data_IF_694485870394
#
_entry.id   IF_694485870394
#
_cell.length_a   1.000
_cell.length_b   1.000
_cell.length_c   1.000
_cell.angle_alpha   90.00
_cell.angle_beta   90.00
_cell.angle_gamma   90.00
#
_symmetry.space_group_name_H-M   'P 1'
#
loop_
_entity.id
_entity.type
_entity.pdbx_description
1 polymer ?
#
# COMPACT_ATOMS: atom_id res chain seq x y z
N UNK A 1 -4.69 -3.77 23.33
CA UNK A 1 -3.87 -3.76 21.81
C UNK A 1 -4.71 -4.76 20.82
N UNK A 2 -5.38 -4.00 19.56
CA UNK A 2 -6.23 -4.42 19.03
C UNK A 2 -5.52 -5.25 17.91
N UNK A 3 -4.10 -5.37 17.75
CA UNK A 3 -3.26 -5.80 16.59
C UNK A 3 -2.49 -7.31 17.07
N UNK A 4 -2.38 -7.48 18.15
CA UNK A 4 -1.81 -8.64 19.02
C UNK A 4 -2.22 -9.83 18.20
N UNK A 5 -3.41 -10.33 18.06
CA UNK A 5 -4.12 -11.36 17.35
C UNK A 5 -4.77 -11.44 16.35
N UNK A 6 -4.11 -10.13 15.33
CA UNK A 6 -4.52 -10.11 14.16
C UNK A 6 -4.02 -11.07 12.72
N UNK A 7 -4.58 -11.54 12.05
CA UNK A 7 -4.43 -12.71 10.93
C UNK A 7 -3.27 -12.09 10.38
N UNK A 8 -1.90 -12.94 9.80
CA UNK A 8 -0.93 -11.97 9.14
C UNK A 8 -1.89 -11.87 7.17
N UNK A 9 -2.62 -12.57 7.09
CA UNK A 9 -3.52 -12.30 5.79
C UNK A 9 -3.72 -10.49 5.62
N UNK A 10 -4.84 -10.70 7.01
CA UNK A 10 -5.32 -9.29 7.41
C UNK A 10 -4.47 -8.02 7.28
N UNK A 11 -3.30 -8.40 8.48
CA UNK A 11 -2.51 -7.01 8.77
C UNK A 11 -2.01 -7.01 6.98
N UNK A 12 -1.35 -7.97 6.20
CA UNK A 12 -0.94 -7.30 5.21
C UNK A 12 -1.82 -6.80 4.12
N UNK A 13 -3.49 -7.31 3.73
CA UNK A 13 -4.08 -6.49 2.83
C UNK A 13 -4.42 -5.42 3.64
N UNK A 14 -4.48 -5.34 4.97
CA UNK A 14 -4.94 -3.58 5.42
C UNK A 14 -3.96 -2.80 5.67
N UNK A 15 -2.31 -3.18 5.66
CA UNK A 15 -1.03 -2.51 5.78
C UNK A 15 -0.81 -2.19 4.25
N UNK A 16 -1.12 -2.97 3.45
CA UNK A 16 -1.29 -2.64 1.66
C UNK A 16 -1.89 -1.62 1.21
N UNK A 17 -3.08 -1.34 1.50
CA UNK A 17 -4.14 -0.35 1.89
C UNK A 17 -3.62 0.89 1.85
N UNK A 18 -3.29 1.20 3.07
CA UNK A 18 -2.47 2.11 3.99
C UNK A 18 -1.32 2.55 3.11
N UNK A 19 -0.60 1.77 2.46
CA UNK A 19 0.51 2.12 1.62
C UNK A 19 -0.42 2.70 0.26
N UNK A 20 -0.84 1.97 -0.37
CA UNK A 20 -1.58 1.91 -1.14
C UNK A 20 -2.48 3.86 -1.49
N UNK A 21 -3.23 4.26 -0.45
CA UNK A 21 -4.28 5.53 0.13
C UNK A 21 -2.64 6.28 0.51
N UNK A 22 -1.48 6.27 0.67
CA UNK A 22 -0.61 6.86 1.04
C UNK A 22 0.08 7.24 -0.37
N UNK A 23 0.37 6.44 -1.35
CA UNK A 23 1.14 7.03 -2.81
C UNK A 23 0.00 7.22 -3.66
N UNK A 24 -1.15 7.55 -3.70
CA UNK A 24 -2.44 7.66 -4.15
C UNK A 24 -2.67 9.28 -3.90
N UNK A 25 -2.19 9.47 -2.48
CA UNK A 25 -2.20 11.02 -1.96
C UNK A 25 -1.29 11.83 -2.17
N UNK A 26 0.17 11.23 -2.38
CA UNK A 26 1.62 11.78 -2.68
C UNK A 26 1.15 12.05 -4.36
N UNK A 27 0.50 10.91 -5.49
CA UNK A 27 0.76 11.81 -6.94
C UNK A 27 -0.27 12.39 -7.17
N UNK A 28 -1.32 12.69 -6.59
CA UNK A 28 -2.66 13.00 -6.18
C UNK A 28 -2.88 14.79 -6.99
N UNK A 29 -3.39 14.62 -7.86
CA UNK A 29 -3.77 16.45 -8.38
C UNK A 29 -4.22 17.15 -7.53
N UNK A 30 -4.81 16.88 -6.40
CA UNK A 30 -5.76 17.57 -5.10
C UNK A 30 -4.32 17.49 -4.17
N UNK A 31 -3.65 16.76 -3.83
CA UNK A 31 -1.93 17.06 -2.73
C UNK A 31 -1.93 18.38 -2.18
N UNK A 32 -1.84 18.71 -1.13
CA UNK A 32 -1.75 19.85 -0.34
C UNK A 32 -0.50 19.70 0.39
N UNK A 33 -0.05 20.82 0.86
CA UNK A 33 1.36 20.43 1.65
C UNK A 33 0.89 19.86 2.80
N UNK A 34 -0.15 20.19 3.10
CA UNK A 34 -0.81 18.67 4.61
C UNK A 34 -0.97 17.75 4.62
N UNK A 35 -1.69 17.26 3.25
CA UNK A 35 -2.06 15.84 2.49
C UNK A 35 -0.82 15.54 2.62
N UNK A 36 0.24 15.86 1.90
CA UNK A 36 1.37 15.24 1.56
C UNK A 36 2.15 14.89 2.67
N UNK A 37 2.81 16.39 3.79
CA UNK A 37 2.79 15.65 4.90
C UNK A 37 2.57 13.92 6.14
N UNK A 38 1.09 14.55 5.88
CA UNK A 38 0.35 12.77 6.41
C UNK A 38 0.71 11.55 5.60
N UNK A 39 0.69 11.82 3.80
CA UNK A 39 1.13 10.83 2.90
C UNK A 39 2.55 9.98 2.94
N UNK A 40 3.57 10.99 3.18
CA UNK A 40 4.94 10.64 2.90
C UNK A 40 5.34 9.81 4.21
N UNK A 41 5.02 10.53 5.65
CA UNK A 41 4.79 9.88 6.62
C UNK A 41 4.14 8.54 6.74
N UNK A 42 3.11 8.07 6.25
CA UNK A 42 2.42 7.01 5.75
C UNK A 42 2.86 6.07 5.30
N UNK A 43 3.76 6.52 4.01
CA UNK A 43 4.50 5.46 3.04
C UNK A 43 5.49 5.25 4.12
N UNK A 44 6.48 6.22 4.77
CA UNK A 44 7.49 5.74 5.27
C UNK A 44 7.17 4.52 6.36
N UNK A 45 5.90 4.48 7.21
CA UNK A 45 5.72 4.07 8.34
C UNK A 45 5.18 2.62 7.85
N UNK A 46 4.79 2.73 6.46
CA UNK A 46 4.28 1.57 5.94
C UNK A 46 5.15 0.55 5.31
N UNK A 47 6.35 1.36 4.74
CA UNK A 47 7.36 0.46 3.99
C UNK A 47 8.22 0.28 5.12
N UNK A 48 8.38 0.82 6.10
CA UNK A 48 9.29 0.46 7.53
C UNK A 48 8.51 -1.11 7.95
N UNK A 49 7.50 -1.36 8.14
CA UNK A 49 6.58 -2.16 9.00
C UNK A 49 6.31 -3.66 8.06
N UNK A 50 5.46 -3.04 6.70
CA UNK A 50 5.35 -4.22 5.97
C UNK A 50 6.25 -5.41 5.83
N UNK A 51 7.73 -5.20 5.63
CA UNK A 51 8.88 -6.32 5.48
C UNK A 51 8.57 -6.89 6.63
N UNK A 52 7.83 -7.02 7.65
CA UNK A 52 8.21 -7.54 9.27
C UNK A 52 7.02 -7.59 10.09
N UNK A 53 5.94 -7.88 9.27
CA UNK A 53 4.62 -8.09 9.31
C UNK A 53 4.62 -9.48 10.43
N UNK A 54 5.53 -10.37 9.95
CA UNK A 54 5.34 -12.17 10.55
C UNK A 54 6.10 -11.71 12.20
N UNK A 55 6.62 -10.66 13.15
CA UNK A 55 6.96 -10.24 14.14
C UNK A 55 6.02 -9.58 15.19
N UNK A 56 4.40 -8.90 14.37
CA UNK A 56 3.64 -8.49 14.62
C UNK A 56 2.93 -8.53 15.76
N UNK A 57 2.81 -9.84 16.41
CA UNK A 57 2.54 -10.28 17.48
C UNK A 57 3.43 -10.21 18.58
N UNK A 58 4.82 -10.10 18.57
CA UNK A 58 5.70 -10.05 19.50
C UNK A 58 6.14 -8.37 19.81
N UNK A 59 6.08 -7.29 18.65
CA UNK A 59 6.38 -6.39 18.53
C UNK A 59 5.24 -5.11 18.67
N UNK A 60 4.63 -5.04 20.30
CA UNK A 60 4.26 -3.66 20.53
C UNK A 60 4.56 -2.37 19.53
N UNK A 61 6.02 -2.44 19.06
CA UNK A 61 6.62 -0.88 18.38
C UNK A 61 5.47 -1.11 16.69
N UNK A 62 5.80 -2.17 16.46
CA UNK A 62 5.79 -2.43 14.76
C UNK A 62 4.06 -2.29 14.70
N UNK A 63 3.07 -2.66 15.76
CA UNK A 63 1.92 -2.50 15.80
C UNK A 63 1.40 -1.14 15.72
N UNK A 64 1.91 -0.54 16.22
CA UNK A 64 2.10 1.37 16.84
C UNK A 64 2.24 2.01 15.46
N UNK A 65 3.27 1.42 15.10
CA UNK A 65 3.76 1.68 13.50
C UNK A 65 2.68 1.36 12.43
N UNK A 66 2.33 0.37 12.34
CA UNK A 66 1.23 0.21 11.37
C UNK A 66 -0.18 0.81 11.73
N UNK A 67 -0.55 0.78 12.59
CA UNK A 67 -1.57 1.91 13.28
C UNK A 67 -1.25 3.33 12.71
N UNK A 68 -0.19 3.94 13.30
CA UNK A 68 -0.36 5.39 12.78
C UNK A 68 0.23 5.45 11.46
N UNK A 69 0.65 4.81 10.37
CA UNK A 69 0.32 4.72 8.98
C UNK A 69 -0.77 4.56 8.51
N UNK A 70 -1.62 3.82 9.19
CA UNK A 70 -3.00 3.76 8.72
C UNK A 70 -3.57 5.02 8.92
N UNK A 71 -3.43 5.34 10.16
CA UNK A 71 -4.38 6.95 10.31
C UNK A 71 -3.82 8.02 9.60
N UNK A 72 -2.24 8.47 9.54
CA UNK A 72 -1.96 8.84 8.60
C UNK A 72 -2.51 8.77 7.18
N UNK A 73 -2.49 7.67 6.65
CA UNK A 73 -2.65 7.68 5.28
C UNK A 73 -4.35 7.93 4.67
N UNK A 74 -4.84 7.08 6.23
CA UNK A 74 -6.61 7.77 5.97
C UNK A 74 -6.55 9.34 6.23
N UNK A 75 -6.31 10.22 7.31
CA UNK A 75 -5.89 12.02 7.43
C UNK A 75 -5.41 12.02 5.43
N UNK A 76 -4.53 11.77 4.64
CA UNK A 76 -4.00 11.88 3.36
C UNK A 76 -4.97 11.79 2.66
N UNK A 77 -5.64 10.55 2.48
CA UNK A 77 -6.82 10.04 1.46
C UNK A 77 -7.91 10.97 1.66
N UNK A 78 -8.16 11.24 2.89
CA UNK A 78 -9.82 12.10 3.10
C UNK A 78 -9.59 13.43 2.59
N UNK A 79 -8.69 14.26 2.25
CA UNK A 79 -8.20 15.84 1.35
C UNK A 79 -7.92 15.01 -0.20
N UNK A 80 -7.23 14.16 -0.42
CA UNK A 80 -7.20 13.96 -1.84
C UNK A 80 -7.79 13.18 -2.41
N UNK A 81 -8.57 12.52 -1.97
CA UNK A 81 -9.60 11.27 -2.40
C UNK A 81 -8.78 10.38 -3.14
N UNK A 82 -9.08 8.75 -3.38
CA UNK A 82 -8.49 7.59 -4.00
C UNK A 82 -8.37 8.06 -5.81
N UNK A 83 -7.45 7.19 -6.73
CA UNK A 83 -7.62 7.80 -7.77
C UNK A 83 -6.98 6.10 -8.28
N UNK A 84 -6.44 5.57 -8.91
CA UNK A 84 -6.33 4.67 -10.28
C UNK A 84 -5.80 3.30 -9.64
N UNK A 85 -5.17 3.39 -8.59
CA UNK A 85 -5.41 1.59 -7.61
C UNK A 85 -6.65 1.57 -7.09
N UNK A 86 -7.60 2.31 -6.27
CA UNK A 86 -8.90 2.39 -5.95
C UNK A 86 -9.28 1.86 -7.27
N UNK A 87 -9.70 2.85 -7.68
CA UNK A 87 -10.39 2.60 -9.26
C UNK A 87 -10.35 0.83 -9.99
N UNK A 88 -9.48 1.09 -9.73
CA UNK A 88 -8.99 -0.74 -10.32
C UNK A 88 -9.50 -1.79 -9.38
N UNK A 89 -9.08 -1.25 -8.03
CA UNK A 89 -9.72 -2.40 -7.21
C UNK A 89 -11.35 -2.86 -6.57
N UNK A 90 -11.94 -2.04 -7.27
CA UNK A 90 -13.19 -2.31 -7.06
C UNK A 90 -14.09 -3.04 -7.65
N UNK A 91 -14.04 -3.16 -9.36
CA UNK A 91 -14.18 -4.43 -9.76
C UNK A 91 -13.62 -5.66 -9.63
N UNK A 92 -11.96 -5.55 -9.20
CA UNK A 92 -11.83 -7.13 -8.53
C UNK A 92 -12.17 -7.49 -7.39
N UNK A 93 -12.30 -7.11 -6.33
CA UNK A 93 -12.70 -6.85 -4.81
C UNK A 93 -14.53 -7.51 -4.91
N UNK A 94 -15.21 -6.69 -6.18
CA UNK A 94 -16.63 -6.87 -6.24
C UNK A 94 -17.06 -8.31 -6.81
N UNK A 95 -15.88 -8.24 -8.08
CA UNK A 95 -16.29 -9.87 -9.08
C UNK A 95 -15.39 -10.44 -8.36
N UNK A 96 -14.60 -10.94 -7.88
CA UNK A 96 -13.73 -12.14 -7.07
C UNK A 96 -13.39 -12.33 -5.63
N UNK A 97 -14.17 -11.34 -4.86
CA UNK A 97 -14.24 -11.29 -3.76
C UNK A 97 -12.46 -10.83 -3.29
N UNK A 98 -11.51 -10.72 -3.89
CA UNK A 98 -10.32 -10.15 -4.13
C UNK A 98 -10.30 -9.25 -2.54
N UNK A 99 -9.29 -9.99 -1.38
CA UNK A 99 -9.73 -8.44 -0.07
C UNK A 99 -8.57 -7.18 -0.62
N UNK A 100 -9.60 -6.17 -0.23
CA UNK A 100 -9.72 -4.88 -0.95
C UNK A 100 -8.18 -4.35 -1.13
N UNK A 101 -7.22 -4.48 -0.21
CA UNK A 101 -5.76 -4.09 0.25
C UNK A 101 -5.05 -4.47 -0.97
N UNK A 102 -5.74 -6.02 -1.16
CA UNK A 102 -4.97 -6.54 -2.32
C UNK A 102 -5.29 -6.49 -3.80
N UNK A 103 -6.07 -5.76 -3.79
CA UNK A 103 -6.74 -5.86 -5.25
C UNK A 103 -6.22 -4.25 -5.35
N UNK A 104 -5.77 -3.45 -4.45
CA UNK A 104 -5.04 -1.53 -4.11
C UNK A 104 -3.47 -2.32 -4.63
N UNK A 105 -3.24 -3.01 -4.23
CA UNK A 105 -1.86 -3.77 -4.39
C UNK A 105 -1.59 -4.01 -6.15
N UNK A 106 -2.58 -4.62 -6.73
CA UNK A 106 -2.77 -5.73 -7.92
C UNK A 106 -2.09 -4.22 -9.33
N UNK A 107 -2.35 -2.86 -8.78
CA UNK A 107 -1.40 -2.56 -9.99
C UNK A 107 -0.50 -1.45 -9.53
N UNK A 108 -0.04 -1.11 -8.05
CA UNK A 108 0.43 -0.42 -7.63
C UNK A 108 2.16 -0.55 -8.00
N UNK A 109 2.84 -1.08 -8.65
CA UNK A 109 4.20 -1.15 -8.81
C UNK A 109 4.05 -0.38 -10.60
N UNK A 110 3.35 -0.51 -11.14
CA UNK A 110 2.90 -0.18 -12.85
C UNK A 110 2.83 1.49 -12.45
N UNK A 111 1.88 1.68 -11.58
CA UNK A 111 1.38 3.20 -11.25
C UNK A 111 1.93 3.75 -10.35
N UNK A 112 2.81 2.86 -9.77
CA UNK A 112 4.04 3.51 -8.97
C UNK A 112 5.28 3.88 -10.22
N UNK A 113 5.43 3.50 -11.19
CA UNK A 113 6.37 3.52 -12.02
C UNK A 113 5.85 4.55 -12.85
N UNK A 114 4.85 4.85 -13.48
CA UNK A 114 4.08 5.57 -14.29
C UNK A 114 4.19 7.37 -13.53
N UNK A 115 4.00 7.35 -12.12
CA UNK A 115 4.32 8.23 -11.60
C UNK A 115 5.71 8.47 -11.18
N UNK A 116 6.46 7.77 -11.48
CA UNK A 116 7.62 8.09 -10.68
C UNK A 116 8.69 9.02 -11.08
N UNK A 117 8.62 10.08 -12.45
CA UNK A 117 8.74 11.30 -12.88
C UNK A 117 8.64 12.42 -11.90
N UNK A 118 7.18 12.41 -12.30
CA UNK A 118 6.34 13.33 -11.16
C UNK A 118 7.02 13.35 -9.88
N UNK A 119 7.09 12.04 -8.94
CA UNK A 119 6.99 11.93 -7.58
C UNK A 119 8.71 11.68 -7.45
N UNK A 120 9.62 11.82 -8.21
CA UNK A 120 11.11 11.57 -7.97
C UNK A 120 11.41 12.31 -6.51
N UNK A 121 11.71 13.25 -6.28
CA UNK A 121 11.95 14.20 -5.29
C UNK A 121 11.08 13.64 -4.12
N UNK A 122 9.96 13.10 -3.75
CA UNK A 122 9.56 12.79 -2.52
C UNK A 122 10.02 11.45 -3.05
N UNK A 123 9.69 10.60 -3.43
CA UNK A 123 10.14 9.49 -3.54
C UNK A 123 11.66 9.12 -2.44
N UNK A 124 12.74 9.63 -3.20
CA UNK A 124 13.91 10.01 -2.50
C UNK A 124 13.97 10.70 -1.04
N UNK A 125 12.89 11.31 -0.85
CA UNK A 125 13.18 11.82 0.99
C UNK A 125 12.50 10.29 1.30
N UNK A 126 11.14 9.84 1.05
CA UNK A 126 10.89 8.55 1.69
C UNK A 126 12.43 7.24 1.89
N UNK A 127 13.05 7.52 0.61
CA UNK A 127 14.12 6.53 0.46
C UNK A 127 15.44 7.26 1.59
N UNK A 128 15.46 8.02 1.46
CA UNK A 128 16.28 9.03 2.75
C UNK A 128 15.94 8.63 4.58
N UNK A 129 14.75 9.07 4.60
CA UNK A 129 14.25 8.04 5.63
C UNK A 129 14.44 6.70 6.14
N UNK A 130 14.34 5.75 4.87
CA UNK A 130 14.91 4.42 4.80
C UNK A 130 16.03 4.09 4.72
N UNK A 131 17.09 4.89 5.43
CA UNK A 131 18.43 4.23 5.15
C UNK A 131 19.25 4.15 3.89
N UNK A 132 18.29 4.54 2.61
CA UNK A 132 18.92 4.72 1.39
C UNK A 132 17.94 3.62 0.61
N UNK A 133 17.21 2.81 1.16
CA UNK A 133 16.71 1.59 0.42
C UNK A 133 15.55 2.39 -0.92
N UNK A 134 15.61 1.54 -2.09
CA UNK A 134 15.13 2.34 -3.13
C UNK A 134 13.66 1.07 -2.17
N UNK A 135 12.26 2.68 -2.74
CA UNK A 135 11.14 2.29 -2.53
C UNK A 135 10.37 0.69 -3.21
N UNK A 136 10.88 1.00 -4.66
CA UNK A 136 10.45 -0.04 -5.18
C UNK A 136 11.07 -1.10 -4.58
N UNK A 137 12.03 -1.39 -4.43
CA UNK A 137 12.92 -2.43 -3.80
C UNK A 137 11.63 -3.21 -2.59
N UNK A 138 11.63 -2.47 -1.47
CA UNK A 138 10.97 -2.59 -0.25
C UNK A 138 9.57 -3.16 -0.65
N UNK A 139 8.83 -2.73 -1.68
CA UNK A 139 7.46 -2.97 -2.69
C UNK A 139 7.83 -4.72 -2.82
N UNK A 140 8.58 -4.59 -3.73
CA UNK A 140 9.18 -5.83 -4.37
C UNK A 140 9.33 -6.95 -3.59
N UNK A 141 10.07 -6.84 -2.41
CA UNK A 141 10.55 -8.06 -1.30
C UNK A 141 9.13 -7.88 -0.55
N UNK A 142 8.23 -7.22 -0.38
CA UNK A 142 7.12 -7.32 0.57
C UNK A 142 6.46 -8.43 -0.10
N UNK A 143 5.90 -8.43 -1.65
CA UNK A 143 5.42 -9.40 -2.23
C UNK A 143 5.70 -10.12 -3.00
N UNK A 144 7.35 -10.80 -2.81
CA UNK A 144 8.35 -11.62 -2.80
C UNK A 144 7.78 -12.79 -1.47
N UNK A 145 8.28 -12.09 -0.44
CA UNK A 145 8.01 -12.54 1.08
C UNK A 145 6.80 -12.98 1.54
N UNK A 146 5.68 -12.42 1.28
CA UNK A 146 4.73 -12.94 1.33
C UNK A 146 3.37 -13.63 0.02
N UNK A 147 4.73 -13.58 -1.19
CA UNK A 147 3.73 -14.26 -2.13
C UNK A 147 2.23 -13.62 -2.54
N UNK A 148 2.66 -12.18 -2.47
CA UNK A 148 1.46 -11.34 -2.73
C UNK A 148 0.74 -11.41 -3.96
N UNK A 149 1.55 -12.07 -5.71
CA UNK A 149 1.05 -11.92 -6.80
C UNK A 149 0.53 -13.70 -6.83
N UNK A 150 0.83 -14.56 -6.03
CA UNK A 150 0.45 -15.74 -6.14
C UNK A 150 -1.22 -15.64 -5.27
N UNK A 151 -1.14 -15.21 -3.75
CA UNK A 151 -2.38 -14.60 -3.28
C UNK A 151 -3.68 -13.93 -4.45
N UNK A 152 -3.13 -13.04 -5.17
CA UNK A 152 -4.04 -12.14 -6.11
C UNK A 152 -4.29 -13.15 -7.02
N UNK A 153 -3.69 -14.15 -7.72
CA UNK A 153 -3.99 -15.56 -8.78
C UNK A 153 -4.53 -16.14 -8.54
N UNK A 154 -5.18 -16.82 -7.03
CA UNK A 154 -5.83 -17.32 -6.71
C UNK A 154 -7.11 -17.38 -6.26
N UNK A 155 -7.55 -16.03 -6.32
CA UNK A 155 -8.74 -15.10 -6.85
C UNK A 155 -9.47 -15.08 -8.15
N UNK A 156 -8.21 -14.82 -8.99
CA UNK A 156 -8.47 -14.44 -10.80
C UNK A 156 -8.48 -15.82 -11.32
N UNK A 157 -9.62 -16.72 -11.66
CA UNK A 157 -9.46 -17.70 -12.35
C UNK A 157 -8.42 -17.54 -13.58
N UNK A 158 -8.20 -16.49 -14.69
CA UNK A 158 -7.79 -16.38 -15.89
C UNK A 158 -7.82 -14.74 -15.94
N UNK A 159 -6.45 -14.48 -16.75
CA UNK A 159 -6.61 -13.23 -17.53
C UNK A 159 -7.38 -12.76 -18.16
N UNK A 160 -8.02 -13.66 -19.02
CA UNK A 160 -9.51 -12.59 -19.71
C UNK A 160 -10.53 -12.14 -18.97
N UNK A 161 -10.56 -12.88 -17.67
CA UNK A 161 -11.50 -12.43 -16.97
C UNK A 161 -10.80 -11.00 -16.64
N UNK A 162 -9.91 -10.57 -15.96
CA UNK A 162 -9.73 -9.07 -15.61
C UNK A 162 -9.98 -8.29 -17.18
N UNK A 163 -9.33 -8.44 -18.54
CA UNK A 163 -9.48 -8.03 -19.77
C UNK A 163 -11.07 -7.75 -20.14
N UNK A 164 -12.46 -8.63 -19.06
CA UNK A 164 -13.59 -8.24 -19.45
C UNK A 164 -14.09 -7.70 -18.70
N UNK A 165 -13.42 -6.71 -17.48
CA UNK A 165 -14.38 -5.66 -16.42
C UNK A 165 -13.59 -4.51 -16.85
N UNK A 166 -12.58 -4.39 -17.52
CA UNK A 166 -12.20 -3.03 -17.98
C UNK A 166 -12.80 -2.24 -18.88
#
# INVERSE_FOLDING_TARGET
>A
DFLIDIPLNIALSTGLDALNQAFESIWNKNASDVSLLYAMKAAELSLNALPRLSELSESPNLRQELMTASVFAGVAISQTRTAICHSISYPLTLRFNLPHGLACAFSMLEVLDFNSALISKKISRISAALSGVEVEEIIKSVFEKYNVSKIIQSYIPNEDSVLNIM
#
